data_IF_921883326994
#
_entry.id   IF_921883326994
#
_cell.length_a   1.000
_cell.length_b   1.000
_cell.length_c   1.000
_cell.angle_alpha   90.00
_cell.angle_beta   90.00
_cell.angle_gamma   90.00
#
_symmetry.space_group_name_H-M   'P 1'
#
loop_
_entity.id
_entity.type
_entity.pdbx_description
1 polymer ?
#
# COMPACT_ATOMS: atom_id res chain seq x y z
N UNK A 1 -0.43 -5.16 -4.35
CA UNK A 1 -0.11 -5.71 -2.49
C UNK A 1 -0.84 -4.60 -2.40
N UNK A 2 -1.60 -5.41 -0.69
CA UNK A 2 -2.56 -4.52 0.02
C UNK A 2 -1.98 -4.88 1.50
N UNK A 3 -1.63 -3.39 2.27
CA UNK A 3 -1.49 -3.94 3.87
C UNK A 3 -2.64 -2.82 4.63
N UNK A 4 -2.91 -3.67 5.67
CA UNK A 4 -3.80 -2.59 6.50
C UNK A 4 -2.98 -2.38 8.18
N UNK A 5 -2.94 -0.81 8.04
CA UNK A 5 -2.22 -0.69 8.72
C UNK A 5 -3.28 -0.12 9.91
N UNK A 6 -3.39 -0.75 11.67
CA UNK A 6 -4.50 -0.36 12.18
C UNK A 6 -3.39 0.47 13.56
N UNK A 7 -3.53 1.88 13.63
CA UNK A 7 -2.78 1.83 14.60
C UNK A 7 -3.13 3.64 15.56
N UNK A 8 -2.68 3.94 16.24
CA UNK A 8 -3.52 5.68 16.72
C UNK A 8 -3.22 6.69 16.06
N UNK A 9 -3.89 7.37 16.33
CA UNK A 9 -4.08 8.28 15.81
C UNK A 9 -3.17 9.95 16.06
N UNK A 10 -2.55 9.50 17.50
CA UNK A 10 -0.80 9.95 16.99
C UNK A 10 0.18 9.87 15.98
N UNK A 11 0.19 8.64 16.17
CA UNK A 11 1.31 8.05 15.32
C UNK A 11 0.90 8.64 13.73
N UNK A 12 -0.07 8.38 13.33
CA UNK A 12 -0.94 8.68 12.22
C UNK A 12 -0.30 10.13 12.02
N UNK A 13 -0.98 10.83 12.70
CA UNK A 13 -0.76 12.33 12.53
C UNK A 13 0.66 12.56 12.66
N UNK A 14 1.85 11.88 13.44
CA UNK A 14 3.35 12.49 13.03
C UNK A 14 3.54 11.57 11.72
N UNK A 15 3.42 10.87 10.94
CA UNK A 15 3.70 10.19 9.72
C UNK A 15 2.68 11.15 8.32
N UNK A 16 1.88 11.37 8.61
CA UNK A 16 0.84 12.67 8.15
C UNK A 16 0.45 13.85 8.40
N UNK A 17 1.42 14.66 8.67
CA UNK A 17 1.06 15.87 9.54
C UNK A 17 0.46 17.04 8.77
N UNK A 18 0.27 16.61 7.26
CA UNK A 18 -0.54 17.57 6.75
C UNK A 18 -1.72 17.64 6.49
N UNK A 19 -2.59 15.92 6.63
CA UNK A 19 -4.16 15.80 6.78
C UNK A 19 -4.68 16.36 7.87
N UNK A 20 -5.25 17.31 7.39
CA UNK A 20 -6.59 18.14 8.70
C UNK A 20 -6.33 17.01 9.19
N UNK A 21 -7.77 16.13 8.86
CA UNK A 21 -8.56 15.50 9.49
C UNK A 21 -8.21 14.91 11.17
N UNK A 22 -6.63 13.98 10.96
CA UNK A 22 -5.96 13.72 12.00
C UNK A 22 -6.04 15.07 13.11
N UNK A 23 -5.30 16.09 12.48
CA UNK A 23 -5.35 17.25 13.38
C UNK A 23 -6.47 17.41 14.29
N UNK A 24 -7.33 17.52 13.87
CA UNK A 24 -8.92 17.72 14.79
C UNK A 24 -9.35 16.24 15.37
N UNK A 25 -8.94 15.35 15.10
CA UNK A 25 -9.20 13.73 16.17
C UNK A 25 -8.35 13.68 16.51
N UNK A 26 -6.67 14.15 16.76
CA UNK A 26 -6.02 13.72 17.27
C UNK A 26 -6.05 15.21 19.05
N UNK A 27 -6.65 16.19 18.77
CA UNK A 27 -7.36 17.32 19.64
C UNK A 27 -7.96 16.43 20.64
N UNK A 28 -9.20 15.40 20.37
CA UNK A 28 -10.04 14.75 20.86
C UNK A 28 -9.80 13.44 21.43
N UNK A 29 -9.20 12.74 20.74
CA UNK A 29 -8.82 11.00 21.19
C UNK A 29 -7.55 11.07 21.00
N UNK A 30 -6.24 11.39 21.43
CA UNK A 30 -4.99 10.97 20.41
C UNK A 30 -4.80 9.29 20.48
N UNK A 31 -5.57 8.77 21.46
CA UNK A 31 -5.31 6.97 21.26
C UNK A 31 -6.51 6.45 20.49
N UNK A 32 -6.65 7.30 19.60
CA UNK A 32 -8.48 6.68 18.48
C UNK A 32 -7.47 5.83 17.50
N UNK A 33 -7.73 4.89 17.04
CA UNK A 33 -7.20 3.82 16.49
C UNK A 33 -8.07 3.98 14.82
N UNK A 34 -7.25 4.29 13.80
CA UNK A 34 -7.31 4.95 12.80
C UNK A 34 -6.85 3.62 11.64
N UNK A 35 -7.59 2.88 10.43
CA UNK A 35 -7.07 2.40 9.89
C UNK A 35 -6.95 2.77 8.58
N UNK A 36 -5.62 2.79 8.30
CA UNK A 36 -4.92 3.18 6.67
C UNK A 36 -4.36 2.15 6.03
N UNK A 37 -5.24 1.85 4.61
CA UNK A 37 -5.04 1.03 3.51
C UNK A 37 -3.74 1.55 2.70
N UNK A 38 -2.39 0.65 3.00
CA UNK A 38 -1.87 1.12 1.54
C UNK A 38 -1.90 0.31 0.49
N UNK A 39 -1.52 0.64 -0.68
CA UNK A 39 -2.02 -0.22 -1.91
C UNK A 39 -0.49 -0.05 -2.69
N UNK A 40 0.16 -0.73 -3.56
CA UNK A 40 1.14 -0.61 -4.33
C UNK A 40 0.44 -1.50 -5.51
N UNK A 41 0.42 -1.19 -6.23
CA UNK A 41 0.41 -1.99 -7.51
C UNK A 41 1.05 -1.35 -8.61
N UNK A 42 1.35 -2.22 -9.91
CA UNK A 42 1.22 -1.44 -11.16
C UNK A 42 0.69 -0.40 -11.77
N UNK A 43 0.90 0.30 -12.51
CA UNK A 43 0.67 1.63 -12.73
C UNK A 43 0.10 1.07 -14.49
N UNK A 44 -1.60 0.99 -14.74
CA UNK A 44 -1.46 0.70 -16.14
C UNK A 44 -0.62 1.82 -17.27
N UNK A 45 -0.62 1.36 -18.48
CA UNK A 45 0.16 2.11 -19.92
C UNK A 45 -0.82 3.07 -20.08
N UNK A 46 -1.84 2.92 -20.22
CA UNK A 46 -3.06 4.19 -19.39
C UNK A 46 -2.57 5.22 -18.64
N UNK A 47 -2.20 5.13 -17.26
CA UNK A 47 -1.90 5.72 -16.47
C UNK A 47 -0.42 6.68 -16.54
N UNK A 48 0.14 6.02 -17.34
CA UNK A 48 1.74 5.96 -17.88
C UNK A 48 1.66 7.53 -18.87
N UNK A 49 1.07 8.07 -18.80
CA UNK A 49 0.10 9.31 -20.14
C UNK A 49 0.91 10.16 -20.04
N UNK A 50 2.22 10.62 -20.89
CA UNK A 50 2.56 11.62 -21.93
C UNK A 50 2.80 12.89 -20.75
N UNK A 51 4.49 12.71 -20.89
CA UNK A 51 5.15 14.06 -20.04
C UNK A 51 4.68 15.43 -20.99
N UNK A 52 4.18 15.53 -20.54
CA UNK A 52 3.28 17.07 -21.04
C UNK A 52 3.59 18.58 -19.46
N UNK A 53 4.08 19.07 -19.99
CA UNK A 53 4.62 20.75 -18.99
C UNK A 53 3.71 20.61 -17.77
N UNK A 54 3.75 19.72 -16.76
CA UNK A 54 3.21 20.12 -15.61
C UNK A 54 2.79 18.44 -14.78
N UNK A 55 2.66 17.65 -15.21
CA UNK A 55 2.41 15.96 -14.75
C UNK A 55 4.09 15.77 -14.12
N UNK A 56 3.96 15.19 -12.81
CA UNK A 56 5.45 14.89 -12.62
C UNK A 56 5.72 13.72 -12.43
N UNK A 57 7.18 13.37 -11.61
CA UNK A 57 7.49 12.29 -11.71
C UNK A 57 6.88 11.01 -11.22
N UNK A 58 5.29 11.21 -10.86
CA UNK A 58 4.83 9.97 -10.48
C UNK A 58 4.17 9.42 -12.12
N UNK A 59 4.04 9.99 -13.07
CA UNK A 59 3.69 9.52 -14.43
C UNK A 59 4.63 8.52 -14.96
N UNK A 60 5.99 8.54 -14.51
CA UNK A 60 6.98 7.36 -15.37
C UNK A 60 7.14 6.41 -14.46
N UNK A 61 6.67 6.09 -12.80
CA UNK A 61 7.08 5.01 -12.10
C UNK A 61 6.43 3.87 -12.69
N UNK A 62 6.97 2.62 -12.46
CA UNK A 62 5.94 1.54 -12.75
C UNK A 62 4.99 1.09 -11.93
N UNK A 63 5.10 1.38 -10.44
CA UNK A 63 4.49 0.83 -9.60
C UNK A 63 3.37 2.16 -8.78
N UNK A 64 2.43 2.13 -8.17
CA UNK A 64 1.84 3.19 -7.32
C UNK A 64 1.50 3.15 -6.13
N UNK A 65 2.06 4.20 -5.41
CA UNK A 65 2.40 3.76 -3.79
C UNK A 65 1.26 4.80 -3.43
N UNK A 66 0.09 4.11 -2.54
CA UNK A 66 -0.72 5.13 -2.22
C UNK A 66 -1.34 4.28 -0.62
N UNK A 67 -1.46 5.24 -0.04
CA UNK A 67 -2.15 5.66 1.20
C UNK A 67 -3.52 6.08 1.75
N UNK A 68 -4.16 5.23 2.00
CA UNK A 68 -5.95 5.59 1.62
C UNK A 68 -6.34 5.33 3.61
N UNK A 69 -6.89 6.52 4.20
CA UNK A 69 -7.09 6.25 5.01
C UNK A 69 -8.73 6.25 4.71
N UNK A 70 -9.29 4.93 5.70
CA UNK A 70 -10.24 3.94 5.04
C UNK A 70 -11.58 4.63 5.39
N UNK A 71 -11.94 4.91 6.77
CA UNK A 71 -13.53 5.96 6.80
C UNK A 71 -14.13 6.48 5.76
N UNK A 72 -13.05 7.91 5.70
CA UNK A 72 -13.29 8.84 4.67
C UNK A 72 -12.90 8.07 3.48
N UNK A 73 -12.51 7.26 2.85
CA UNK A 73 -12.02 7.11 1.53
C UNK A 73 -10.84 7.64 0.73
N UNK A 74 -10.10 8.43 1.59
CA UNK A 74 -9.26 9.40 1.17
C UNK A 74 -8.08 8.83 0.74
N UNK A 75 -7.26 9.31 0.08
CA UNK A 75 -5.75 9.09 -0.39
C UNK A 75 -5.19 10.83 0.38
N UNK A 76 -4.24 9.57 1.54
CA UNK A 76 -3.73 10.92 2.14
C UNK A 76 -2.62 10.79 1.72
N UNK A 77 -1.42 10.14 1.26
CA UNK A 77 -0.23 9.98 0.15
C UNK A 77 -0.45 9.27 -0.77
N UNK A 78 -0.03 10.10 -1.78
CA UNK A 78 0.61 9.27 -3.01
C UNK A 78 1.81 9.23 -3.12
N UNK A 79 2.62 8.07 -3.99
CA UNK A 79 4.02 8.11 -4.55
C UNK A 79 3.90 7.01 -5.31
N UNK A 80 5.60 6.40 -5.87
CA UNK A 80 5.22 5.60 -6.76
C UNK A 80 7.13 5.02 -6.49
N UNK A 81 7.27 4.08 -7.53
CA UNK A 81 8.36 3.18 -7.30
C UNK A 81 8.90 2.68 -9.06
N UNK A 82 9.99 2.79 -9.08
CA UNK A 82 10.60 2.15 -10.53
C UNK A 82 10.69 0.84 -10.61
N UNK A 83 10.46 0.19 -9.61
CA UNK A 83 10.25 -1.36 -9.19
C UNK A 83 9.45 -1.66 -8.05
N UNK A 84 9.08 -3.11 -8.16
CA UNK A 84 8.08 -3.50 -7.03
C UNK A 84 8.91 -3.69 -5.86
N UNK A 85 8.58 -2.90 -4.56
CA UNK A 85 9.63 -2.51 -3.60
C UNK A 85 9.55 -3.66 -2.58
N UNK A 86 8.97 -4.68 -2.53
CA UNK A 86 9.27 -5.79 -1.96
C UNK A 86 9.49 -7.38 -2.48
N UNK A 87 9.95 -7.72 -1.14
CA UNK A 87 10.18 -8.87 -1.49
C UNK A 87 8.97 -10.04 -1.63
N UNK A 88 8.73 -10.62 -2.55
CA UNK A 88 8.27 -12.01 -2.87
C UNK A 88 8.85 -13.26 -2.70
N UNK A 89 8.81 -14.14 -1.85
CA UNK A 89 9.36 -15.39 -1.83
C UNK A 89 8.44 -16.57 -1.78
N UNK A 90 8.89 -17.08 -3.02
CA UNK A 90 7.91 -18.51 -3.37
C UNK A 90 9.31 -19.75 -2.67
N UNK A 91 8.55 -20.24 -2.09
CA UNK A 91 9.41 -22.03 -1.85
C UNK A 91 9.55 -22.63 -3.28
N UNK A 92 8.63 -23.03 -3.85
CA UNK A 92 8.17 -23.65 -4.83
C UNK A 92 6.73 -23.26 -5.52
N UNK A 93 6.98 -23.05 -7.10
CA UNK A 93 5.83 -22.39 -7.74
C UNK A 93 5.24 -23.19 -8.79
N UNK A 94 4.02 -23.93 -8.90
CA UNK A 94 3.78 -24.81 -10.01
C UNK A 94 3.17 -23.83 -11.46
N UNK A 95 3.68 -24.38 -12.36
CA UNK A 95 3.13 -23.75 -13.68
C UNK A 95 1.36 -22.80 -13.36
N UNK A 96 1.21 -22.14 -13.95
CA UNK A 96 -0.17 -20.86 -13.80
C UNK A 96 -0.66 -21.22 -12.39
N UNK A 97 0.03 -20.75 -11.17
CA UNK A 97 0.18 -21.02 -9.89
C UNK A 97 0.42 -19.57 -9.31
N UNK A 98 -0.62 -18.88 -9.07
CA UNK A 98 -0.52 -17.51 -8.30
C UNK A 98 -0.18 -17.48 -7.19
N UNK A 99 0.14 -18.62 -6.15
CA UNK A 99 0.94 -18.58 -5.36
C UNK A 99 2.00 -19.13 -5.01
N UNK A 100 3.37 -19.20 -4.34
CA UNK A 100 3.77 -20.90 -4.13
C UNK A 100 3.30 -21.81 -2.87
N UNK A 101 3.78 -22.49 -3.00
CA UNK A 101 3.84 -23.60 -1.49
C UNK A 101 5.01 -23.89 -1.03
N UNK A 102 5.00 -23.62 0.57
CA UNK A 102 6.02 -24.15 1.10
C UNK A 102 6.23 -26.10 1.06
N UNK A 103 7.41 -26.22 2.24
CA UNK A 103 7.62 -27.64 2.10
C UNK A 103 6.62 -28.69 2.53
N UNK A 104 6.38 -27.66 3.57
CA UNK A 104 5.21 -28.37 4.87
C UNK A 104 3.99 -28.85 3.88
N UNK A 105 3.70 -28.23 2.70
CA UNK A 105 2.56 -29.29 2.37
C UNK A 105 2.63 -30.44 1.53
N UNK A 106 4.30 -30.56 1.36
CA UNK A 106 3.97 -32.35 1.00
C UNK A 106 4.08 -33.12 2.10
N UNK A 107 4.40 -32.75 3.37
CA UNK A 107 4.05 -33.65 4.71
C UNK A 107 2.70 -33.37 5.14
N UNK A 108 1.56 -32.59 5.09
CA UNK A 108 0.14 -32.50 5.39
C UNK A 108 -0.33 -33.46 4.02
N UNK A 109 0.37 -33.58 2.98
CA UNK A 109 -0.79 -34.00 1.89
C UNK A 109 -0.75 -35.76 1.65
N UNK A 110 0.49 -36.49 2.97
CA UNK A 110 0.51 -37.84 3.74
C UNK A 110 -0.37 -38.32 4.52
N UNK A 111 -0.91 -37.57 5.01
CA UNK A 111 -1.70 -37.57 6.68
C UNK A 111 -3.26 -37.87 6.23
#
# INVERSE_FOLDING_TARGET
>A
MYRLFSMPIKAASAKWPDFADFKERLAKNPDETVKILHIVSPQSENQRGKGGKGKGLMTTLAYSSEYIYLSEQKIISQSGYSYFPFFVTLWIKGEGQVYGYAPAHHAISRV
#
